data_IF_930602031403
#
_entry.id   IF_930602031403
#
_cell.length_a   1.000
_cell.length_b   1.000
_cell.length_c   1.000
_cell.angle_alpha   90.00
_cell.angle_beta   90.00
_cell.angle_gamma   90.00
#
_symmetry.space_group_name_H-M   'P 1'
#
loop_
_entity.id
_entity.type
_entity.pdbx_description
1 polymer ?
#
# COMPACT_ATOMS: atom_id res chain seq x y z
N UNK A 1 -0.12 27.08 -21.57
CA UNK A 1 -0.44 26.21 -20.35
C UNK A 1 -0.18 26.83 -19.07
N UNK A 2 -1.17 27.21 -18.33
CA UNK A 2 -0.44 28.00 -17.14
C UNK A 2 -1.33 28.70 -15.81
N UNK A 3 -2.66 28.19 -15.87
CA UNK A 3 -4.57 28.77 -15.40
C UNK A 3 -4.00 28.09 -14.48
N UNK A 4 -3.72 26.69 -14.29
CA UNK A 4 -3.66 25.64 -12.93
C UNK A 4 -3.54 25.60 -11.90
N UNK A 5 -2.50 26.60 -11.23
CA UNK A 5 -1.80 26.53 -10.15
C UNK A 5 -2.31 26.92 -9.50
N UNK A 6 -3.34 27.81 -9.22
CA UNK A 6 -4.16 28.62 -8.30
C UNK A 6 -5.30 28.70 -7.77
N UNK A 7 -6.49 27.63 -8.57
CA UNK A 7 -7.95 27.45 -8.42
C UNK A 7 -7.83 26.13 -8.08
N UNK A 8 -8.37 26.18 -6.35
CA UNK A 8 -8.74 24.70 -5.87
C UNK A 8 -9.93 24.73 -6.77
N UNK A 9 -9.87 23.36 -7.73
CA UNK A 9 -10.47 22.91 -8.46
C UNK A 9 -11.83 22.25 -6.82
N UNK A 10 -13.07 22.00 -7.18
CA UNK A 10 -13.94 21.32 -6.51
C UNK A 10 -14.23 20.12 -7.25
N UNK A 11 -13.83 19.22 -6.53
CA UNK A 11 -13.53 17.55 -7.12
C UNK A 11 -15.18 17.21 -7.80
N UNK A 12 -16.25 17.72 -7.00
CA UNK A 12 -17.41 17.51 -7.54
C UNK A 12 -17.97 18.21 -8.82
N UNK A 13 -17.02 19.37 -9.14
CA UNK A 13 -17.38 20.15 -10.31
C UNK A 13 -16.52 19.29 -11.13
N UNK A 14 -15.62 18.44 -11.30
CA UNK A 14 -14.69 18.09 -12.64
C UNK A 14 -15.57 16.48 -13.13
N UNK A 15 -15.97 16.41 -14.04
CA UNK A 15 -16.05 14.92 -14.51
C UNK A 15 -15.13 14.47 -14.53
N UNK A 16 -15.56 12.86 -13.86
CA UNK A 16 -14.55 12.26 -14.16
C UNK A 16 -14.00 11.55 -15.67
N UNK A 17 -12.77 11.25 -15.55
CA UNK A 17 -12.04 10.89 -16.94
C UNK A 17 -12.75 9.41 -17.28
N UNK A 18 -12.76 9.54 -18.64
CA UNK A 18 -13.05 7.75 -19.17
C UNK A 18 -12.21 6.66 -19.33
N UNK A 19 -10.78 7.46 -18.78
CA UNK A 19 -9.07 6.67 -19.68
C UNK A 19 -8.12 7.88 -18.70
N UNK A 20 -7.33 6.67 -17.71
CA UNK A 20 -6.27 7.04 -16.90
C UNK A 20 -5.19 6.31 -17.08
N UNK A 21 -3.62 6.90 -16.75
CA UNK A 21 -2.38 6.93 -16.89
C UNK A 21 -2.37 5.92 -15.77
N UNK A 22 -1.67 4.66 -15.61
CA UNK A 22 -1.06 3.62 -15.15
C UNK A 22 -0.28 4.23 -14.66
N UNK A 23 0.48 3.28 -13.08
CA UNK A 23 1.63 3.23 -12.86
C UNK A 23 3.07 3.14 -13.90
N UNK A 24 2.87 2.13 -14.73
CA UNK A 24 3.38 1.92 -15.86
C UNK A 24 3.46 3.05 -16.78
N UNK A 25 2.58 4.03 -17.08
CA UNK A 25 2.43 4.67 -17.68
C UNK A 25 1.34 4.22 -18.65
N UNK A 26 0.92 3.12 -18.70
CA UNK A 26 -0.41 2.33 -19.89
C UNK A 26 -1.38 3.79 -19.87
N UNK A 27 -2.11 3.93 -20.92
CA UNK A 27 -3.07 4.59 -20.74
C UNK A 27 -4.77 3.20 -20.73
N UNK A 28 -5.26 2.83 -19.89
CA UNK A 28 -6.14 2.03 -19.63
C UNK A 28 -7.91 2.61 -19.15
N UNK A 29 -8.89 2.47 -19.48
CA UNK A 29 -10.56 2.39 -19.19
C UNK A 29 -10.47 2.26 -17.43
N UNK A 30 -11.28 3.83 -16.93
CA UNK A 30 -11.55 3.89 -15.48
C UNK A 30 -11.75 2.42 -14.69
N UNK A 31 -12.78 1.91 -15.34
CA UNK A 31 -13.31 0.93 -15.10
C UNK A 31 -12.40 -0.83 -14.93
N UNK A 32 -11.35 -0.68 -15.38
CA UNK A 32 -9.95 -1.56 -15.01
C UNK A 32 -9.05 -1.17 -14.22
N UNK A 33 -8.76 0.32 -13.82
CA UNK A 33 -8.03 0.72 -12.97
C UNK A 33 -8.08 0.88 -11.43
N UNK A 34 -7.48 0.91 -10.72
CA UNK A 34 -7.76 0.53 -8.92
C UNK A 34 -6.84 2.00 -8.40
N UNK A 35 -7.13 3.05 -7.46
CA UNK A 35 -5.97 3.66 -6.88
C UNK A 35 -5.66 2.72 -5.74
N UNK A 36 -3.68 3.01 -5.79
CA UNK A 36 -3.11 2.61 -4.78
C UNK A 36 -3.11 3.05 -3.32
N UNK A 37 -4.05 2.72 -2.22
CA UNK A 37 -3.43 3.20 -1.40
C UNK A 37 -2.92 2.81 -0.04
N UNK A 38 -2.74 1.34 -0.09
CA UNK A 38 -1.65 1.22 1.36
C UNK A 38 -0.47 0.67 0.21
N UNK A 39 0.75 0.86 0.09
CA UNK A 39 1.52 0.51 -0.33
C UNK A 39 2.09 -0.88 -0.82
N UNK A 40 1.86 -1.58 0.31
CA UNK A 40 2.43 -3.71 -0.07
C UNK A 40 1.09 -3.82 -0.97
N UNK A 41 -0.21 -3.62 -1.25
CA UNK A 41 -0.66 -3.87 -2.74
C UNK A 41 -0.21 -3.81 -3.77
N UNK A 42 0.96 -2.73 -4.18
CA UNK A 42 1.14 -2.89 -5.29
C UNK A 42 2.16 -4.13 -5.95
N UNK A 43 2.99 -4.85 -4.97
CA UNK A 43 2.90 -6.10 -5.18
C UNK A 43 2.08 -7.21 -5.52
N UNK A 44 0.68 -7.80 -5.00
CA UNK A 44 -0.33 -8.45 -5.00
C UNK A 44 -0.97 -8.11 -6.66
N UNK A 45 -0.76 -6.08 -7.48
CA UNK A 45 -1.65 -6.27 -8.33
C UNK A 45 -0.64 -5.99 -9.85
N UNK A 46 -1.54 -5.87 -11.01
CA UNK A 46 -0.81 -5.71 -12.02
C UNK A 46 -0.54 -4.40 -12.26
N UNK A 47 0.95 -3.85 -12.23
CA UNK A 47 1.37 -2.50 -12.81
C UNK A 47 0.49 -1.50 -13.41
N UNK A 48 0.07 -2.37 -14.39
CA UNK A 48 -0.85 -1.78 -15.58
C UNK A 48 -2.28 -0.91 -15.32
N UNK A 49 -2.91 -1.28 -13.91
CA UNK A 49 -4.33 -1.08 -13.62
C UNK A 49 -3.47 -0.35 -12.23
N UNK A 50 -2.82 -0.30 -11.62
CA UNK A 50 -2.71 0.75 -10.21
C UNK A 50 -2.28 2.34 -11.14
N UNK A 51 -3.14 3.07 -10.12
CA UNK A 51 -3.00 4.60 -10.08
C UNK A 51 -2.38 4.86 -9.24
N UNK A 52 -1.62 5.85 -9.07
CA UNK A 52 -0.71 6.58 -7.71
C UNK A 52 -0.75 7.65 -7.57
N UNK A 53 -1.10 8.69 -6.46
CA UNK A 53 -0.73 10.08 -6.40
C UNK A 53 -1.27 10.54 -5.29
N UNK A 54 -0.70 11.49 -5.08
CA UNK A 54 -1.03 12.96 -3.68
C UNK A 54 -1.99 11.79 -2.44
N UNK A 55 -2.92 12.25 -2.11
CA UNK A 55 -3.55 11.94 -1.25
C UNK A 55 -4.80 10.57 -1.62
N UNK A 56 -4.37 9.16 -1.07
CA UNK A 56 -5.11 8.47 -2.04
C UNK A 56 -6.67 8.12 -2.61
N UNK A 57 -7.05 8.53 -1.06
CA UNK A 57 -8.63 8.94 -1.16
C UNK A 57 -9.25 10.25 -2.32
N UNK A 58 -9.02 10.99 -1.35
CA UNK A 58 -8.88 12.03 -2.63
C UNK A 58 -8.86 12.00 -4.02
N UNK A 59 -7.56 11.50 -4.27
CA UNK A 59 -7.61 10.82 -5.96
C UNK A 59 -8.49 10.01 -6.05
N UNK A 60 -8.53 9.55 -5.37
CA UNK A 60 -9.96 7.99 -5.64
C UNK A 60 -11.29 8.37 -6.28
N UNK A 61 -11.95 9.54 -4.82
CA UNK A 61 -13.08 10.18 -5.42
C UNK A 61 -12.72 11.18 -6.43
N UNK A 62 -11.64 11.88 -6.96
CA UNK A 62 -11.78 12.77 -7.96
C UNK A 62 -12.19 11.97 -9.07
N UNK A 63 -11.41 10.87 -9.43
CA UNK A 63 -11.24 9.70 -10.17
C UNK A 63 -12.59 8.14 -10.57
N UNK A 64 -13.42 8.31 -10.04
CA UNK A 64 -14.45 7.74 -9.55
C UNK A 64 -14.11 6.52 -9.73
N UNK A 65 -12.84 6.13 -8.47
CA UNK A 65 -12.01 4.81 -9.16
C UNK A 65 -12.03 3.94 -7.40
N UNK A 66 -12.01 2.74 -7.75
CA UNK A 66 -12.00 2.08 -5.98
C UNK A 66 -10.68 1.90 -5.64
N UNK A 67 -10.70 2.02 -4.12
CA UNK A 67 -9.28 1.55 -3.76
C UNK A 67 -8.83 0.14 -3.54
N UNK A 68 -7.49 0.44 -4.13
CA UNK A 68 -6.85 -1.53 -3.98
C UNK A 68 -7.47 -2.19 -2.86
N UNK A 69 -7.09 -1.36 -1.54
CA UNK A 69 -7.97 -2.01 -0.69
C UNK A 69 -8.86 -2.55 -0.54
N UNK A 70 -9.77 -2.43 -1.41
CA UNK A 70 -11.55 -2.43 -1.61
C UNK A 70 -11.33 -3.89 -1.90
N UNK A 71 -11.07 -3.94 -3.11
CA UNK A 71 -10.84 -5.56 -3.86
C UNK A 71 -9.84 -6.44 -3.64
N UNK A 72 -9.10 -6.27 -3.13
CA UNK A 72 -7.90 -6.71 -3.09
C UNK A 72 -7.96 -7.78 -1.27
N UNK A 73 -8.31 -9.05 -1.45
CA UNK A 73 -8.38 -9.92 -0.75
C UNK A 73 -7.03 -11.06 -0.93
N UNK A 74 -6.32 -11.68 0.00
CA UNK A 74 -5.18 -12.33 0.41
C UNK A 74 -5.23 -13.51 0.99
N UNK A 75 -4.48 -14.72 1.56
CA UNK A 75 -3.88 -14.90 2.84
C UNK A 75 -2.64 -15.66 2.51
N UNK A 76 -1.46 -15.39 3.88
CA UNK A 76 -0.76 -16.20 3.94
C UNK A 76 -0.60 -17.25 3.84
N UNK A 77 0.64 -18.16 2.63
CA UNK A 77 0.51 -19.14 2.57
C UNK A 77 1.91 -19.95 3.02
N UNK A 78 3.03 -19.18 2.79
CA UNK A 78 4.23 -19.68 3.53
C UNK A 78 4.20 -19.37 5.40
N UNK A 79 4.97 -20.23 5.72
CA UNK A 79 4.94 -19.72 7.06
C UNK A 79 6.56 -18.88 7.65
N UNK A 80 6.51 -18.09 8.46
CA UNK A 80 7.22 -17.25 9.08
C UNK A 80 7.58 -17.62 10.68
N UNK A 81 8.43 -17.20 10.83
CA UNK A 81 9.07 -17.09 12.82
C UNK A 81 8.94 -16.06 12.92
N UNK A 82 8.31 -15.84 14.23
CA UNK A 82 7.93 -14.27 14.74
C UNK A 82 9.41 -13.65 15.46
N UNK A 83 9.73 -12.59 14.67
CA UNK A 83 10.85 -11.61 15.20
C UNK A 83 10.56 -10.21 15.76
N UNK A 84 10.98 -9.80 16.83
CA UNK A 84 10.83 -8.44 17.20
C UNK A 84 11.62 -7.72 16.47
N UNK A 85 10.78 -6.63 15.86
CA UNK A 85 10.96 -5.18 15.23
C UNK A 85 12.56 -4.78 15.58
N UNK A 86 12.86 -4.95 16.82
CA UNK A 86 14.14 -4.09 17.61
C UNK A 86 15.20 -5.62 17.60
N UNK A 87 14.62 -6.69 17.16
CA UNK A 87 16.05 -7.64 17.16
C UNK A 87 16.52 -7.75 15.31
N UNK A 88 16.11 -6.75 14.61
CA UNK A 88 16.32 -6.75 13.12
C UNK A 88 17.31 -5.22 13.02
N UNK A 89 18.68 -6.13 13.29
CA UNK A 89 19.58 -4.98 13.02
C UNK A 89 19.51 -4.08 11.71
N UNK A 90 18.91 -4.50 10.66
CA UNK A 90 18.74 -4.01 9.12
C UNK A 90 17.24 -2.93 9.35
N UNK A 91 16.28 -3.12 10.41
CA UNK A 91 15.40 -2.14 10.76
C UNK A 91 15.10 -1.42 12.36
N UNK A 92 16.63 -1.62 12.65
CA UNK A 92 17.40 -0.98 14.02
C UNK A 92 17.86 0.36 12.95
N UNK A 93 18.99 -0.17 12.26
CA UNK A 93 20.09 0.68 11.60
C UNK A 93 18.95 1.78 10.37
N UNK A 94 17.90 1.42 9.69
CA UNK A 94 16.55 2.12 8.97
C UNK A 94 16.19 3.16 9.93
N UNK A 95 15.18 2.86 10.59
CA UNK A 95 14.96 3.62 11.99
C UNK A 95 15.81 4.77 11.95
N UNK A 96 16.97 4.77 12.62
CA UNK A 96 18.38 5.45 12.90
C UNK A 96 18.45 6.50 11.69
N UNK A 97 18.29 6.01 10.88
CA UNK A 97 19.09 6.97 9.62
C UNK A 97 17.76 7.91 8.87
N UNK A 98 16.58 7.26 9.76
CA UNK A 98 15.52 8.35 9.21
C UNK A 98 14.45 8.97 10.68
N UNK A 99 15.55 8.94 11.53
CA UNK A 99 14.87 9.53 12.96
C UNK A 99 13.60 8.83 13.16
N UNK A 100 13.09 7.79 13.09
CA UNK A 100 11.82 7.31 13.48
C UNK A 100 12.16 6.30 14.65
N UNK A 101 11.27 5.92 15.35
CA UNK A 101 11.25 5.10 16.77
C UNK A 101 11.37 3.18 15.69
N UNK A 102 12.04 2.36 16.42
CA UNK A 102 11.74 1.34 16.00
C UNK A 102 10.36 0.44 16.51
N UNK A 103 9.57 0.07 15.54
CA UNK A 103 8.04 -0.03 15.58
C UNK A 103 8.61 -1.58 17.29
N UNK A 104 6.89 -1.46 17.61
CA UNK A 104 7.04 -2.28 18.94
C UNK A 104 6.22 -3.40 18.51
N UNK A 105 6.47 -4.91 19.03
CA UNK A 105 6.00 -6.02 18.79
C UNK A 105 6.81 -6.56 18.02
N UNK A 106 6.25 -7.59 16.87
CA UNK A 106 6.63 -8.72 16.27
C UNK A 106 6.47 -8.49 14.63
N UNK A 107 7.54 -9.13 13.86
CA UNK A 107 7.56 -8.79 12.46
C UNK A 107 7.69 -10.54 12.07
N UNK A 108 6.78 -11.32 11.20
CA UNK A 108 7.07 -13.04 10.58
C UNK A 108 7.73 -12.84 9.66
N UNK A 109 8.84 -13.04 10.02
CA UNK A 109 9.89 -13.12 8.93
C UNK A 109 9.53 -14.44 8.45
N UNK A 110 9.82 -14.65 7.24
CA UNK A 110 9.76 -15.45 5.84
C UNK A 110 11.17 -15.54 5.35
N UNK A 111 11.55 -16.98 5.08
CA UNK A 111 12.89 -17.16 3.93
C UNK A 111 11.99 -16.51 2.55
N UNK A 112 10.41 -16.54 2.05
CA UNK A 112 10.55 -16.35 0.13
C UNK A 112 8.59 -15.88 1.72
N UNK A 113 8.06 -14.97 0.98
CA UNK A 113 7.09 -14.61 1.66
C UNK A 113 6.07 -15.17 0.28
N UNK A 114 4.68 -15.83 0.62
CA UNK A 114 4.02 -16.21 -0.68
C UNK A 114 2.72 -16.25 0.17
N UNK A 115 1.66 -15.38 -0.88
CA UNK A 115 0.45 -15.34 -0.34
C UNK A 115 -0.28 -16.10 -1.54
N UNK A 116 -1.61 -16.34 -0.81
CA UNK A 116 -2.54 -17.36 -1.90
C UNK A 116 -3.90 -15.49 -1.86
N UNK A 117 -3.98 -14.71 -3.09
CA UNK A 117 -4.21 -13.78 -3.68
C UNK A 117 -5.43 -14.76 -4.18
N UNK A 118 -7.05 -14.01 -3.15
CA UNK A 118 -8.33 -14.62 -3.98
C UNK A 118 -8.80 -13.74 -4.46
N UNK A 119 -8.58 -12.48 -4.54
CA UNK A 119 -9.63 -11.40 -5.23
C UNK A 119 -8.21 -10.14 -5.88
N UNK A 120 -8.35 -9.97 -6.97
CA UNK A 120 -9.50 -10.33 -7.91
C UNK A 120 -9.42 -11.72 -9.04
N UNK A 121 -8.16 -12.14 -8.70
CA UNK A 121 -7.91 -13.36 -9.18
C UNK A 121 -6.92 -14.57 -8.54
N UNK A 122 -7.73 -15.20 -8.64
CA UNK A 122 -7.10 -16.75 -7.71
C UNK A 122 -5.78 -17.05 -8.21
N UNK A 123 -4.76 -16.47 -7.37
CA UNK A 123 -3.31 -16.83 -8.00
C UNK A 123 -2.59 -16.78 -6.78
N UNK A 124 -1.30 -17.89 -6.63
CA UNK A 124 0.12 -17.42 -5.34
C UNK A 124 0.97 -16.57 -5.80
N UNK A 125 1.42 -15.82 -5.48
CA UNK A 125 2.63 -14.51 -5.32
C UNK A 125 3.45 -14.67 -4.32
N UNK A 126 4.69 -13.98 -4.65
CA UNK A 126 5.58 -13.85 -3.92
C UNK A 126 5.58 -12.30 -3.74
N UNK A 127 5.60 -11.50 -2.42
CA UNK A 127 5.23 -10.16 -1.79
C UNK A 127 5.83 -10.26 -1.13
N UNK A 128 7.34 -8.85 -0.79
CA UNK A 128 7.99 -8.74 -0.04
C UNK A 128 7.86 -8.58 1.41
N UNK A 129 6.36 -7.88 1.17
CA UNK A 129 5.46 -7.60 2.75
C UNK A 129 3.86 -8.11 2.01
N UNK A 130 3.50 -8.75 3.25
CA UNK A 130 1.74 -8.21 3.79
C UNK A 130 1.46 -8.40 4.93
N UNK A 131 0.38 -7.54 4.96
CA UNK A 131 -0.60 -7.40 5.99
C UNK A 131 -1.53 -8.21 6.19
N UNK A 132 -1.86 -9.05 7.38
CA UNK A 132 -2.56 -10.30 7.12
C UNK A 132 -3.96 -9.79 7.89
N UNK A 133 -5.24 -10.00 8.24
CA UNK A 133 -6.37 -10.09 8.46
C UNK A 133 -6.47 -9.60 10.04
N UNK A 134 -5.68 -10.27 10.76
CA UNK A 134 -5.60 -10.23 12.12
C UNK A 134 -4.41 -8.82 12.19
N UNK A 135 -4.20 -8.00 11.65
CA UNK A 135 -2.93 -7.00 11.62
C UNK A 135 -1.50 -7.08 11.63
N UNK A 136 -1.11 -8.26 11.83
CA UNK A 136 0.18 -8.92 12.04
C UNK A 136 0.72 -9.05 10.50
N UNK A 137 2.18 -8.54 10.75
CA UNK A 137 3.16 -8.11 9.16
C UNK A 137 3.73 -9.21 9.03
N UNK A 138 3.88 -9.64 8.12
CA UNK A 138 4.37 -11.01 7.25
C UNK A 138 5.64 -9.89 6.12
N UNK A 139 6.84 -10.90 6.17
CA UNK A 139 8.04 -9.93 5.34
C UNK A 139 9.17 -11.02 5.04
N UNK A 140 9.65 -11.14 4.17
CA UNK A 140 10.89 -11.67 3.46
C UNK A 140 11.80 -10.21 3.46
N UNK A 141 11.60 -9.15 3.32
CA UNK A 141 12.21 -8.08 3.53
C UNK A 141 12.18 -7.34 4.24
N UNK A 142 12.32 -7.35 5.58
CA UNK A 142 12.23 -6.59 6.75
C UNK A 142 12.23 -4.67 6.58
N UNK A 143 13.05 -4.60 6.06
CA UNK A 143 13.19 -2.68 5.52
C UNK A 143 11.84 -2.41 4.79
N UNK A 144 11.33 -3.45 3.81
CA UNK A 144 10.35 -2.79 3.07
C UNK A 144 9.37 -3.01 4.18
N UNK A 145 8.95 -3.92 4.90
CA UNK A 145 8.11 -4.28 5.74
C UNK A 145 7.96 -2.94 7.01
N UNK A 146 8.88 -2.43 6.95
CA UNK A 146 9.06 -1.03 8.15
C UNK A 146 8.23 -0.01 7.22
N UNK A 147 8.39 0.18 5.83
CA UNK A 147 8.30 1.06 5.10
C UNK A 147 6.63 1.11 4.96
N UNK A 148 6.16 -0.04 5.02
CA UNK A 148 4.70 -0.48 4.82
C UNK A 148 4.09 -0.07 5.90
N UNK A 149 4.86 -0.17 7.09
CA UNK A 149 4.40 -0.05 8.79
C UNK A 149 4.29 1.32 8.95
N UNK A 150 5.46 2.13 8.57
CA UNK A 150 5.70 3.79 8.36
C UNK A 150 4.43 4.16 7.43
N UNK A 151 3.69 3.39 6.15
CA UNK A 151 2.35 4.20 5.58
C UNK A 151 1.35 3.81 5.99
N UNK A 152 1.57 2.71 6.64
CA UNK A 152 0.16 2.40 7.45
C UNK A 152 -1.02 4.39 7.83
N UNK A 153 -2.16 4.34 7.54
CA UNK A 153 -2.65 5.43 8.63
C UNK A 153 -2.54 5.29 9.96
N UNK A 154 -2.07 5.88 10.58
CA UNK A 154 -2.06 5.93 12.20
C UNK A 154 -3.43 6.38 12.59
N UNK A 155 -4.95 5.84 13.12
CA UNK A 155 -5.73 6.40 13.82
C UNK A 155 -5.91 7.50 14.28
N UNK A 156 -5.71 8.33 14.11
CA UNK A 156 -5.44 9.71 15.18
C UNK A 156 -5.97 9.62 16.58
N UNK A 157 -5.34 8.88 17.48
CA UNK A 157 -6.01 8.87 18.58
C UNK A 157 -5.82 10.32 18.95
N UNK A 158 -6.96 10.65 19.38
CA UNK A 158 -6.74 12.24 20.00
C UNK A 158 -5.68 12.66 20.98
N UNK A 159 -4.99 13.63 20.43
CA UNK A 159 -3.97 13.49 21.59
C UNK A 159 -4.82 15.06 22.43
N UNK A 160 -5.14 14.83 23.51
CA UNK A 160 -5.81 15.38 24.88
C UNK A 160 -4.63 16.24 24.76
N UNK A 161 -4.72 17.70 24.81
CA UNK A 161 -4.14 18.75 25.63
C UNK A 161 -3.63 18.75 27.04
#
# INVERSE_FOLDING_TARGET
AQAVLTERLDPDAVEPPDRVRSESGTVLDAADAVVLDLPWLAAALPGDQLVSGGDPVALAELLDLPLASEGVRAAVASTGRSIRWSELAEVVRACASIGVTVPAGELFVHDRLEIELQTPAAQRLTVPVWRDEQGSWHADDPVRALLAYLATPRTNGTFGR
#
